data_IF_586900550007
#
_entry.id   IF_586900550007
#
_cell.length_a   1.000
_cell.length_b   1.000
_cell.length_c   1.000
_cell.angle_alpha   90.00
_cell.angle_beta   90.00
_cell.angle_gamma   90.00
#
_symmetry.space_group_name_H-M   'P 1'
#
loop_
_entity.id
_entity.type
_entity.pdbx_description
1 polymer ?
#
# COMPACT_ATOMS: atom_id res chain seq x y z
N UNK A 1 -18.40 24.92 15.52
CA UNK A 1 -17.63 24.99 14.02
C UNK A 1 -17.52 22.95 14.32
N UNK A 2 -17.77 22.33 13.53
CA UNK A 2 -17.79 20.80 13.84
C UNK A 2 -16.43 20.31 13.33
N UNK A 3 -15.66 19.38 14.19
CA UNK A 3 -14.22 19.20 14.56
C UNK A 3 -14.07 17.73 13.31
N UNK A 4 -13.57 18.16 12.13
CA UNK A 4 -13.36 17.68 11.04
C UNK A 4 -12.09 16.56 11.59
N UNK A 5 -12.31 15.30 11.25
CA UNK A 5 -11.03 14.23 11.84
C UNK A 5 -10.71 13.74 10.89
N UNK A 6 -9.20 13.03 10.83
CA UNK A 6 -8.73 12.77 9.49
C UNK A 6 -9.01 10.97 9.12
N UNK A 7 -10.20 10.71 10.26
CA UNK A 7 -10.92 9.58 9.71
C UNK A 7 -11.93 9.98 8.90
N UNK A 8 -12.63 11.10 8.71
CA UNK A 8 -13.62 11.57 7.76
C UNK A 8 -12.85 11.96 6.51
N UNK A 9 -11.92 12.71 6.45
CA UNK A 9 -10.89 12.53 5.20
C UNK A 9 -10.73 11.74 4.53
N UNK A 10 -10.26 10.31 5.65
CA UNK A 10 -9.34 8.93 4.68
C UNK A 10 -10.73 8.67 4.31
N UNK A 11 -12.18 8.48 4.93
CA UNK A 11 -13.21 7.98 3.95
C UNK A 11 -13.07 8.30 2.78
N UNK A 12 -13.34 9.70 2.08
CA UNK A 12 -13.19 9.98 1.09
C UNK A 12 -12.04 9.52 -0.11
N UNK A 13 -10.88 9.28 0.74
CA UNK A 13 -9.32 8.68 0.37
C UNK A 13 -9.67 7.31 -0.76
N UNK A 14 -9.38 7.38 -2.01
CA UNK A 14 -9.54 5.56 -2.53
C UNK A 14 -8.96 4.52 -2.11
N UNK A 15 -8.09 4.75 -0.86
CA UNK A 15 -7.61 3.52 -0.48
C UNK A 15 -6.74 2.99 -1.51
N UNK A 16 -5.98 3.55 -1.99
CA UNK A 16 -4.62 2.53 -3.25
C UNK A 16 -3.73 2.46 -3.06
N UNK A 17 -3.02 3.05 -1.09
CA UNK A 17 -2.40 3.19 -0.79
C UNK A 17 -0.94 3.26 -1.04
N UNK A 18 -1.00 4.09 -2.47
CA UNK A 18 0.02 3.45 -3.79
C UNK A 18 1.29 4.72 -2.84
N UNK A 19 1.01 5.86 -1.81
CA UNK A 19 2.68 6.74 -1.40
C UNK A 19 2.23 7.45 -2.80
N UNK A 20 1.87 7.92 -4.15
CA UNK A 20 2.21 9.31 -4.72
C UNK A 20 1.71 10.40 -4.48
N UNK A 21 0.77 10.56 -3.25
CA UNK A 21 1.19 11.74 -2.87
C UNK A 21 2.02 12.31 -1.98
N UNK A 22 3.26 11.50 -1.70
CA UNK A 22 4.41 11.51 -0.89
C UNK A 22 4.21 11.56 0.86
N UNK A 23 2.74 10.35 0.96
CA UNK A 23 2.57 10.34 1.83
C UNK A 23 2.70 8.45 1.74
N UNK A 24 2.98 7.96 3.23
CA UNK A 24 2.75 6.56 3.57
C UNK A 24 2.09 5.62 3.49
N UNK A 25 0.73 6.38 3.15
CA UNK A 25 -0.84 5.44 2.68
C UNK A 25 -1.77 7.06 2.66
N UNK A 26 -3.04 6.18 3.09
CA UNK A 26 -4.31 7.21 2.83
C UNK A 26 -4.61 7.65 3.83
N UNK A 27 -4.45 6.68 5.00
CA UNK A 27 -4.36 7.64 6.48
C UNK A 27 -3.29 8.97 7.13
N UNK A 28 -2.17 8.42 6.52
CA UNK A 28 -1.08 9.71 7.05
C UNK A 28 -1.65 10.55 6.34
N UNK A 29 -1.39 10.77 5.09
CA UNK A 29 -2.46 12.19 3.84
C UNK A 29 -3.16 12.48 4.78
N UNK A 30 -4.23 11.87 4.85
CA UNK A 30 -5.25 12.50 6.06
C UNK A 30 -5.52 13.15 7.00
N UNK A 31 -4.33 13.02 7.65
CA UNK A 31 -3.54 13.11 9.33
C UNK A 31 -3.10 14.84 8.80
N UNK A 32 -2.21 14.75 7.42
CA UNK A 32 -1.64 15.77 7.46
C UNK A 32 -2.69 16.80 6.86
N UNK A 33 -3.85 16.33 6.13
CA UNK A 33 -4.65 17.54 5.59
C UNK A 33 -5.44 17.70 6.80
N UNK A 34 -5.60 16.83 8.18
CA UNK A 34 -6.78 17.93 9.10
C UNK A 34 -5.69 18.87 9.81
N UNK A 35 -4.39 18.12 9.76
CA UNK A 35 -3.63 19.12 10.06
C UNK A 35 -3.49 20.38 9.81
N UNK A 36 -3.78 20.60 8.77
CA UNK A 36 -3.39 21.68 7.65
C UNK A 36 -2.05 21.64 6.96
N UNK A 37 -1.06 20.58 7.32
CA UNK A 37 -0.10 20.87 6.66
C UNK A 37 0.22 20.09 5.34
N UNK A 38 -0.94 19.30 5.05
CA UNK A 38 -1.17 18.95 3.24
C UNK A 38 -2.34 19.84 2.48
N UNK A 39 -2.10 19.86 1.51
CA UNK A 39 -3.35 20.29 0.29
C UNK A 39 -3.60 19.33 0.00
N UNK A 40 -5.51 19.71 -0.56
CA UNK A 40 -6.35 18.31 -0.28
C UNK A 40 -6.15 17.87 -1.82
N UNK A 41 -5.20 18.07 -2.88
CA UNK A 41 -4.61 18.00 -4.24
C UNK A 41 -3.79 16.78 -4.68
N UNK A 42 -3.47 16.21 -3.46
CA UNK A 42 -2.09 15.62 -3.91
C UNK A 42 -2.56 13.92 -4.22
N UNK A 43 -3.72 13.49 -4.40
CA UNK A 43 -3.74 12.55 -4.74
C UNK A 43 -4.61 12.25 -5.78
N UNK A 44 -3.46 11.37 -7.16
CA UNK A 44 -3.60 11.69 -8.48
C UNK A 44 -5.01 10.09 -8.30
N UNK A 45 -4.74 8.60 -7.59
CA UNK A 45 -6.52 7.95 -7.69
C UNK A 45 -7.22 8.62 -7.60
N UNK A 46 -7.27 9.71 -6.61
CA UNK A 46 -8.88 10.31 -6.33
C UNK A 46 -9.20 11.20 -7.73
N UNK A 47 -8.25 12.05 -8.03
CA UNK A 47 -8.98 12.77 -9.33
C UNK A 47 -9.47 14.22 -8.60
N UNK A 48 -10.22 15.01 -9.64
CA UNK A 48 -11.12 15.94 -9.53
C UNK A 48 -12.01 15.55 -8.46
N UNK A 49 -12.61 14.07 -8.60
CA UNK A 49 -13.70 14.19 -7.73
C UNK A 49 -13.28 13.91 -6.32
N UNK A 50 -12.24 13.39 -6.12
CA UNK A 50 -11.59 13.30 -4.70
C UNK A 50 -11.11 14.53 -4.36
N UNK A 51 -10.68 15.64 -4.90
CA UNK A 51 -10.56 16.92 -4.64
C UNK A 51 -11.62 17.42 -4.34
N UNK A 52 -12.89 17.79 -5.31
CA UNK A 52 -14.06 18.08 -5.05
C UNK A 52 -14.89 17.75 -3.62
N UNK A 53 -15.10 15.63 -3.42
CA UNK A 53 -15.37 15.74 -2.19
C UNK A 53 -14.61 16.10 -0.87
N UNK A 54 -13.32 16.08 -0.84
CA UNK A 54 -12.77 16.63 0.22
C UNK A 54 -12.70 18.20 0.52
N UNK A 55 -12.78 18.75 -0.31
CA UNK A 55 -13.38 20.63 -0.80
C UNK A 55 -14.31 20.59 0.14
N UNK A 56 -15.50 19.96 -0.41
CA UNK A 56 -16.86 20.20 0.02
C UNK A 56 -16.84 20.08 1.69
N UNK A 57 -15.82 18.76 2.11
CA UNK A 57 -15.67 18.06 3.57
C UNK A 57 -15.65 19.38 4.46
N UNK A 58 -14.34 20.01 3.81
CA UNK A 58 -13.38 21.14 4.93
C UNK A 58 -14.03 22.40 4.32
N UNK A 59 -15.11 22.64 3.62
CA UNK A 59 -15.59 24.18 3.50
C UNK A 59 -14.43 25.12 2.64
N UNK A 60 -14.00 24.27 1.67
CA UNK A 60 -12.44 24.86 0.68
C UNK A 60 -13.06 25.33 -0.15
N UNK A 61 -12.14 26.13 -1.59
CA UNK A 61 -12.19 26.18 -3.06
C UNK A 61 -11.44 24.46 -3.03
N UNK A 62 -12.09 23.74 -4.37
CA UNK A 62 -11.21 22.79 -4.96
C UNK A 62 -10.27 23.58 -5.38
N UNK A 63 -8.79 22.80 -5.58
CA UNK A 63 -7.52 22.67 -6.43
C UNK A 63 -7.67 22.02 -7.30
N UNK A 64 -6.98 22.70 -7.99
CA UNK A 64 -6.21 21.57 -9.57
C UNK A 64 -5.40 20.35 -9.35
N UNK A 65 -5.34 19.08 -9.77
CA UNK A 65 -4.85 18.23 -9.21
C UNK A 65 -3.22 19.12 -9.41
N UNK A 66 -2.58 18.07 -8.41
CA UNK A 66 -0.69 18.37 -8.34
C UNK A 66 -0.13 17.54 -9.14
N UNK A 67 0.40 18.04 -9.85
CA UNK A 67 1.05 16.81 -11.32
C UNK A 67 2.27 16.43 -10.80
N UNK A 68 2.65 16.80 -9.89
CA UNK A 68 3.95 16.74 -9.44
C UNK A 68 3.88 15.18 -8.50
N UNK A 69 2.30 15.15 -8.38
CA UNK A 69 1.90 13.86 -7.94
C UNK A 69 1.98 12.68 -8.67
N UNK A 70 1.73 12.89 -9.66
CA UNK A 70 1.18 12.25 -10.99
C UNK A 70 -0.12 13.13 -11.52
N UNK A 71 -0.21 12.20 -12.56
CA UNK A 71 -1.72 12.33 -13.22
C UNK A 71 -2.85 11.13 -12.99
N UNK A 72 -4.24 11.61 -12.90
CA UNK A 72 -5.24 10.92 -12.98
C UNK A 72 -5.25 9.89 -13.91
N UNK A 73 -5.25 8.50 -13.54
CA UNK A 73 -5.73 7.67 -14.65
C UNK A 73 -6.72 6.80 -14.58
N UNK A 74 -6.86 5.92 -15.49
CA UNK A 74 -8.00 4.94 -15.45
C UNK A 74 -7.22 3.47 -14.70
N UNK A 75 -8.40 3.26 -13.89
CA UNK A 75 -8.01 1.82 -13.01
C UNK A 75 -7.26 0.85 -13.93
N UNK A 76 -5.64 0.42 -13.39
CA UNK A 76 -5.34 -0.74 -14.13
C UNK A 76 -4.93 -1.62 -12.88
N UNK A 77 -4.54 -2.76 -12.81
CA UNK A 77 -4.11 -4.24 -12.41
C UNK A 77 -2.71 -4.38 -12.89
N UNK A 78 -1.89 -4.68 -11.69
CA UNK A 78 -0.50 -6.06 -12.42
C UNK A 78 -0.75 -6.72 -13.20
N UNK A 79 -0.12 -7.12 -13.87
CA UNK A 79 -0.14 -8.58 -15.06
C UNK A 79 1.50 -8.95 -14.51
N UNK A 80 1.74 -9.94 -13.91
CA UNK A 80 2.44 -10.93 -13.90
C UNK A 80 3.38 -11.79 -14.91
N UNK A 81 4.30 -11.46 -15.85
CA UNK A 81 4.72 -12.51 -16.74
C UNK A 81 5.18 -14.06 -16.22
N UNK A 82 4.57 -15.01 -16.11
CA UNK A 82 4.82 -15.93 -14.84
C UNK A 82 6.31 -16.69 -15.95
N UNK A 83 6.07 -16.87 -17.07
CA UNK A 83 7.24 -17.30 -17.51
C UNK A 83 8.70 -16.71 -17.31
N UNK A 84 8.55 -15.24 -16.87
CA UNK A 84 10.04 -14.48 -16.42
C UNK A 84 9.88 -14.26 -14.90
N UNK A 85 8.70 -14.77 -14.44
CA UNK A 85 9.21 -14.80 -12.55
C UNK A 85 10.30 -15.72 -12.47
N UNK A 86 10.72 -15.27 -11.53
CA UNK A 86 11.93 -15.97 -10.89
C UNK A 86 11.18 -16.41 -9.75
N UNK A 87 9.98 -16.48 -8.97
CA UNK A 87 9.76 -16.75 -7.64
C UNK A 87 10.70 -16.09 -6.41
N UNK A 88 11.17 -14.61 -6.75
CA UNK A 88 11.71 -14.03 -5.32
C UNK A 88 11.18 -13.15 -4.75
N UNK A 89 9.84 -13.65 -4.11
CA UNK A 89 8.68 -13.06 -3.43
C UNK A 89 8.79 -11.36 -3.30
N UNK A 90 9.58 -10.43 -3.51
CA UNK A 90 9.69 -9.44 -3.16
C UNK A 90 8.33 -8.67 -3.68
N UNK A 91 7.47 -9.09 -4.41
CA UNK A 91 6.49 -8.22 -4.99
C UNK A 91 5.35 -8.49 -4.28
N UNK A 92 5.73 -9.77 -3.32
CA UNK A 92 4.40 -10.09 -2.25
C UNK A 92 4.13 -8.70 -1.16
N UNK A 93 5.29 -8.58 -0.53
CA UNK A 93 5.90 -7.85 1.03
C UNK A 93 5.04 -6.21 0.53
N UNK A 94 4.98 -5.33 -0.31
CA UNK A 94 4.66 -4.54 -0.74
C UNK A 94 3.19 -3.99 -1.65
N UNK A 95 2.01 -5.50 -1.61
CA UNK A 95 1.24 -5.22 -2.07
C UNK A 95 0.19 -5.22 -0.84
N UNK A 96 -0.26 -4.00 -0.80
CA UNK A 96 -0.99 -3.19 0.63
C UNK A 96 -2.48 -4.38 0.49
N UNK A 97 -3.04 -5.04 -0.31
CA UNK A 97 -4.64 -5.65 -0.52
C UNK A 97 -3.96 -7.38 -0.50
N UNK A 98 -2.94 -7.73 -0.39
CA UNK A 98 -2.80 -9.06 -1.15
C UNK A 98 -2.95 -9.52 -1.86
N UNK A 99 -3.21 -8.86 -3.15
CA UNK A 99 -3.64 -9.51 -4.40
C UNK A 99 -2.69 -10.07 -4.83
N UNK A 100 -1.26 -10.21 -4.78
CA UNK A 100 -0.06 -11.22 -5.32
C UNK A 100 -0.27 -11.99 -4.74
N UNK A 101 -0.23 -13.62 -5.01
CA UNK A 101 -0.17 -14.86 -4.68
C UNK A 101 1.11 -15.68 -5.27
N UNK A 102 1.78 -16.13 -4.43
CA UNK A 102 2.79 -17.04 -4.69
C UNK A 102 3.91 -17.54 -3.83
N UNK A 103 4.66 -18.11 -3.67
CA UNK A 103 5.98 -18.24 -2.78
C UNK A 103 7.27 -18.33 -3.39
N UNK A 104 8.34 -18.44 -2.42
CA UNK A 104 9.66 -18.07 -2.82
C UNK A 104 10.13 -19.18 -3.79
N UNK A 105 10.69 -19.27 -5.07
CA UNK A 105 10.77 -20.29 -6.18
C UNK A 105 10.10 -20.61 -6.70
N UNK A 106 8.32 -20.61 -6.44
CA UNK A 106 7.18 -20.03 -7.37
C UNK A 106 7.07 -19.07 -7.85
N UNK A 107 6.44 -19.23 -9.42
CA UNK A 107 5.89 -18.26 -10.12
C UNK A 107 4.81 -17.17 -8.61
N UNK A 108 4.71 -16.10 -9.40
CA UNK A 108 3.39 -15.49 -8.84
C UNK A 108 2.71 -14.98 -9.48
N UNK A 109 1.86 -15.01 -9.16
CA UNK A 109 0.19 -14.45 -10.18
C UNK A 109 -0.88 -13.12 -9.14
N UNK A 110 -1.45 -12.48 -9.86
CA UNK A 110 -2.02 -11.29 -9.30
C UNK A 110 -3.77 -11.97 -9.41
N UNK A 111 -4.26 -11.90 -8.30
CA UNK A 111 -5.76 -11.59 -8.13
C UNK A 111 -6.51 -10.00 -8.59
N UNK A 112 -6.42 -10.56 -9.76
CA UNK A 112 -7.30 -8.95 -10.65
C UNK A 112 -8.09 -8.25 -9.32
N UNK A 113 -9.02 -8.76 -9.21
CA UNK A 113 -10.53 -8.56 -8.62
C UNK A 113 -9.73 -7.43 -6.96
N UNK A 114 -8.75 -8.20 -6.44
CA UNK A 114 -8.03 -7.58 -5.32
C UNK A 114 -6.70 -6.38 -5.71
N UNK A 115 -6.58 -5.84 -6.79
CA UNK A 115 -5.53 -5.09 -7.16
C UNK A 115 -5.74 -3.63 -7.15
N UNK A 116 -5.31 -2.48 -6.62
CA UNK A 116 -5.67 -1.71 -6.05
C UNK A 116 -5.10 -0.50 -7.39
N UNK A 117 -4.13 -1.42 -8.01
CA UNK A 117 -3.61 -0.39 -9.19
C UNK A 117 -2.38 0.11 -8.77
N UNK A 118 -2.03 0.20 -7.32
CA UNK A 118 -1.10 1.01 -6.45
C UNK A 118 0.52 0.87 -7.16
N UNK A 119 0.97 0.24 -8.22
CA UNK A 119 2.35 -0.34 -8.49
C UNK A 119 3.43 -0.39 -7.91
N UNK A 120 2.98 -0.62 -6.28
CA UNK A 120 4.32 -1.09 -5.26
C UNK A 120 5.28 -2.16 -5.49
N UNK A 121 4.40 -2.94 -6.20
CA UNK A 121 5.01 -4.37 -6.77
C UNK A 121 5.75 -4.29 -8.17
N UNK A 122 5.81 -3.33 -8.50
CA UNK A 122 6.90 -3.10 -10.00
C UNK A 122 8.46 -2.80 -9.37
N UNK A 123 8.93 -1.69 -8.81
CA UNK A 123 10.00 -1.28 -8.48
C UNK A 123 11.00 -2.57 -7.84
N UNK A 124 10.24 -3.42 -7.27
CA UNK A 124 11.40 -4.50 -6.04
C UNK A 124 11.37 -5.33 -7.43
N UNK A 125 10.75 -5.83 -8.40
CA UNK A 125 10.97 -6.59 -9.27
C UNK A 125 12.54 -6.64 -10.31
N UNK A 126 13.02 -7.76 -9.55
CA UNK A 126 14.36 -7.51 -10.23
C UNK A 126 14.71 -8.06 -11.59
N UNK A 127 13.54 -8.58 -12.04
CA UNK A 127 13.50 -9.30 -13.64
C UNK A 127 12.55 -8.62 -14.09
N UNK A 128 12.11 -7.33 -13.77
CA UNK A 128 10.99 -6.85 -14.75
C UNK A 128 9.43 -7.46 -15.42
N UNK A 129 9.04 -8.23 -14.38
CA UNK A 129 8.17 -8.98 -15.02
C UNK A 129 6.64 -8.44 -14.91
N UNK A 130 6.60 -7.23 -14.40
CA UNK A 130 5.43 -6.82 -13.58
C UNK A 130 5.29 -5.53 -14.88
N UNK A 131 4.07 -5.57 -15.18
CA UNK A 131 3.88 -4.57 -16.11
C UNK A 131 1.55 -4.15 -15.22
N UNK A 132 1.53 -2.87 -15.97
CA UNK A 132 0.05 -2.35 -15.46
C UNK A 132 -0.69 -2.37 -16.79
N UNK A 133 -1.82 -2.91 -16.57
CA UNK A 133 -2.61 -3.16 -17.77
C UNK A 133 -4.17 -2.97 -17.57
N UNK A 134 -4.98 -2.61 -18.82
CA UNK A 134 -6.17 -2.01 -18.23
C UNK A 134 -7.08 -3.57 -18.39
N UNK A 135 -7.63 -3.66 -17.45
CA UNK A 135 -8.75 -5.25 -17.28
C UNK A 135 -9.72 -4.98 -17.45
N UNK A 136 -10.74 -5.03 -18.87
CA UNK A 136 -11.52 -4.68 -18.98
C UNK A 136 -13.13 -5.14 -18.19
N UNK A 137 -12.95 -6.84 -17.82
CA UNK A 137 -13.71 -7.60 -16.85
C UNK A 137 -13.47 -6.43 -15.08
N UNK A 138 -12.08 -5.83 -14.99
CA UNK A 138 -12.34 -5.11 -13.44
C UNK A 138 -12.33 -3.43 -13.97
N UNK A 139 -12.93 -2.89 -14.67
CA UNK A 139 -12.75 -1.49 -15.10
C UNK A 139 -12.28 -0.53 -13.79
N UNK A 140 -13.00 -1.18 -12.78
CA UNK A 140 -12.79 0.34 -11.54
C UNK A 140 -12.69 -0.96 -10.40
N UNK A 141 -11.60 -0.14 -9.70
CA UNK A 141 -10.58 -0.59 -8.53
C UNK A 141 -11.99 -1.31 -7.32
N UNK A 142 -11.42 -2.37 -6.78
CA UNK A 142 -12.28 -2.57 -5.55
C UNK A 142 -12.84 -1.54 -4.77
N UNK A 143 -14.21 -1.73 -4.09
CA UNK A 143 -14.69 -1.17 -2.82
C UNK A 143 -13.54 -0.34 -1.64
N UNK A 144 -13.51 0.74 -1.42
CA UNK A 144 -12.39 1.45 -0.58
C UNK A 144 -12.59 0.97 0.67
N UNK A 145 -13.74 0.40 1.48
CA UNK A 145 -13.69 0.01 2.30
C UNK A 145 -12.93 -1.35 2.79
N UNK A 146 -13.69 -2.22 1.79
CA UNK A 146 -12.50 -3.13 1.25
C UNK A 146 -11.17 -3.58 1.08
N UNK A 147 -11.17 -2.34 0.48
CA UNK A 147 -9.19 -2.28 0.21
C UNK A 147 -8.60 -1.67 1.53
N UNK A 148 -9.41 -0.85 2.36
CA UNK A 148 -8.87 -0.15 3.99
C UNK A 148 -8.93 -1.32 4.57
N UNK A 149 -9.54 -2.42 5.02
CA UNK A 149 -9.65 -3.58 5.58
C UNK A 149 -8.61 -4.29 5.11
N UNK A 150 -8.62 -4.84 3.69
CA UNK A 150 -7.60 -5.81 3.67
C UNK A 150 -6.19 -5.32 3.97
N UNK A 151 -5.81 -4.13 3.56
CA UNK A 151 -4.89 -3.18 3.68
C UNK A 151 -4.21 -3.07 5.59
N UNK A 152 -6.03 -3.01 6.51
CA UNK A 152 -5.11 -2.97 7.69
C UNK A 152 -4.79 -4.77 8.47
N UNK A 153 -5.40 -5.67 7.54
CA UNK A 153 -5.07 -6.97 7.57
C UNK A 153 -3.74 -7.49 7.38
N UNK A 154 -3.05 -6.49 5.93
CA UNK A 154 -1.90 -6.91 5.59
C UNK A 154 -1.01 -6.35 7.24
N UNK A 155 -1.26 -5.19 7.27
CA UNK A 155 -0.38 -4.23 8.15
C UNK A 155 -0.32 -5.04 9.55
N UNK A 156 -1.40 -5.50 10.00
CA UNK A 156 -1.45 -6.28 11.13
C UNK A 156 -0.37 -7.45 11.30
N UNK A 157 -0.75 -8.46 10.24
CA UNK A 157 -0.25 -9.47 9.97
C UNK A 157 1.47 -9.03 10.24
N UNK A 158 1.89 -8.23 9.15
CA UNK A 158 3.08 -7.83 8.96
C UNK A 158 4.01 -7.62 10.28
N UNK A 159 3.42 -6.69 10.89
CA UNK A 159 3.87 -6.40 12.56
C UNK A 159 3.65 -7.54 13.60
N UNK A 160 3.05 -8.21 13.64
CA UNK A 160 3.14 -9.70 14.13
C UNK A 160 4.28 -10.75 13.72
N UNK A 161 4.33 -10.95 12.43
CA UNK A 161 5.68 -11.28 11.72
C UNK A 161 6.44 -10.93 12.48
N UNK A 162 6.92 -9.43 12.17
CA UNK A 162 8.50 -9.06 12.56
C UNK A 162 8.68 -9.11 13.79
N UNK A 163 7.50 -8.80 14.68
CA UNK A 163 7.59 -9.48 16.33
C UNK A 163 8.15 -10.76 16.87
N UNK A 164 7.44 -11.18 16.00
CA UNK A 164 8.12 -12.98 15.98
C UNK A 164 9.27 -13.39 15.52
N UNK A 165 9.84 -12.48 14.82
CA UNK A 165 11.24 -12.89 13.90
C UNK A 165 11.89 -12.16 15.01
N UNK A 166 11.64 -10.93 15.71
CA UNK A 166 12.62 -10.23 16.77
C UNK A 166 12.61 -11.06 17.90
N UNK A 167 11.88 -11.60 18.28
CA UNK A 167 11.54 -12.53 19.17
C UNK A 167 12.71 -13.65 19.29
N UNK A 168 12.69 -14.48 18.11
CA UNK A 168 13.27 -15.63 18.15
C UNK A 168 15.05 -15.29 17.75
N UNK A 169 14.88 -14.07 16.97
CA UNK A 169 16.52 -13.37 17.13
C UNK A 169 17.31 -13.56 18.43
N UNK A 170 16.49 -12.72 19.41
CA UNK A 170 16.55 -12.22 20.65
C UNK A 170 16.57 -13.89 21.10
N UNK A 171 16.14 -14.83 21.38
CA UNK A 171 16.59 -15.81 21.50
C UNK A 171 17.39 -16.95 21.32
N UNK A 172 17.97 -16.53 19.91
CA UNK A 172 19.08 -17.07 19.71
C UNK A 172 20.31 -16.74 20.26
N UNK A 173 20.21 -15.10 20.11
CA UNK A 173 21.50 -14.88 20.43
C UNK A 173 21.98 -15.02 22.19
N UNK A 174 20.55 -14.87 22.61
CA UNK A 174 20.68 -15.49 24.30
C UNK A 174 21.46 -16.75 24.47
N UNK A 175 20.85 -18.22 23.71
CA UNK A 175 21.46 -19.24 23.94
C UNK A 175 22.48 -19.56 23.67
N UNK A 176 23.47 -18.57 22.40
CA UNK A 176 24.60 -18.77 21.94
C UNK A 176 25.52 -17.88 22.97
N UNK A 177 25.23 -16.39 23.85
CA UNK A 177 25.92 -16.19 24.85
C UNK A 177 26.08 -17.45 26.16
N UNK A 178 24.75 -17.72 26.01
CA UNK A 178 25.08 -19.17 27.47
C UNK A 178 26.01 -20.17 27.00
N UNK A 179 26.36 -20.22 25.97
CA UNK A 179 26.68 -21.64 25.79
C UNK A 179 28.43 -20.86 25.83
N UNK A 180 28.74 -20.00 25.84
CA UNK A 180 29.95 -19.22 25.83
C UNK A 180 30.52 -19.22 27.17
N UNK A 181 29.77 -18.90 28.11
CA UNK A 181 29.96 -18.74 29.73
C UNK A 181 30.64 -20.13 30.04
N UNK A 182 30.55 -21.33 29.42
CA UNK A 182 30.70 -22.66 29.98
C UNK A 182 31.90 -22.84 29.99
N UNK A 183 33.00 -22.40 29.18
CA UNK A 183 34.34 -23.08 28.53
C UNK A 183 35.28 -22.56 29.11
N UNK A 184 34.99 -22.53 30.66
CA UNK A 184 36.35 -22.01 31.12
C UNK A 184 36.09 -22.88 32.60
N UNK A 185 36.53 -24.06 32.73
CA UNK A 185 36.30 -24.72 33.97
C UNK A 185 37.62 -25.79 34.21
#
# INVERSE_FOLDING_TARGET
>A
MISIHAIDIDALLPQTQCTKCGYAGCMPYAEAIAAGDAAINRCPPGGETGIAALAALLGVAPLPLDVSCGTHQPHRIAVIDEAACIGCAKCLRPCPTDAIVGANKFMHSVIASLCTGCELCIAPCPVDCIRMEIDPQHPVMMNKDAARERFQLHTRRFERDQRERLELLAERERAVLSTDGNGHG
#
